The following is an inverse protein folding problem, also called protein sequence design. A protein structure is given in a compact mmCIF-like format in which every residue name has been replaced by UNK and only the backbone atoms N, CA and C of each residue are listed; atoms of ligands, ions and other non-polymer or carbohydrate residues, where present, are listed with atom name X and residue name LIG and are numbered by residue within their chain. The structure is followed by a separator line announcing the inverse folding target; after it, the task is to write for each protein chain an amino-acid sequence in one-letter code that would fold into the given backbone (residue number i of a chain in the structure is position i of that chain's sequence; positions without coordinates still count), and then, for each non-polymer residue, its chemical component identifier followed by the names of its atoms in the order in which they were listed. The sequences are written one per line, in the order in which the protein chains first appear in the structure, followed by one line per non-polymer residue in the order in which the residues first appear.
data_IF_780486471485
#
_entry.id   IF_780486471485
#
_cell.length_a   1.000
_cell.length_b   1.000
_cell.length_c   1.000
_cell.angle_alpha   90.00
_cell.angle_beta   90.00
_cell.angle_gamma   90.00
#
_symmetry.space_group_name_H-M   'P 1'
#
loop_
_entity.id
_entity.type
_entity.pdbx_description
1 polymer ?
#
# COMPACT_ATOMS: atom_id res chain seq x y z
N UNK A 1 -35.35 -24.32 16.24
CA UNK A 1 -33.79 -24.35 16.61
C UNK A 1 -33.78 -24.20 18.57
N UNK A 2 -34.98 -25.10 18.68
CA UNK A 2 -34.95 -25.19 20.23
C UNK A 2 -34.41 -26.56 20.92
N UNK A 3 -33.52 -26.71 21.95
CA UNK A 3 -33.30 -27.75 22.69
C UNK A 3 -31.82 -28.73 22.01
N UNK A 4 -30.66 -28.00 22.41
CA UNK A 4 -29.78 -28.58 22.47
C UNK A 4 -28.48 -27.85 23.38
N UNK A 5 -29.16 -27.53 24.33
CA UNK A 5 -27.93 -26.92 25.45
C UNK A 5 -28.10 -28.30 26.36
N UNK A 6 -26.66 -29.16 26.58
CA UNK A 6 -26.97 -29.92 28.00
C UNK A 6 -27.03 -29.07 29.16
N UNK A 7 -27.97 -29.76 30.36
CA UNK A 7 -28.57 -28.93 31.60
C UNK A 7 -27.15 -28.56 32.44
N UNK A 8 -26.47 -29.49 32.50
CA UNK A 8 -24.62 -28.94 33.25
C UNK A 8 -23.65 -29.39 32.24
N UNK A 9 -22.41 -28.82 31.71
CA UNK A 9 -21.18 -28.72 31.81
C UNK A 9 -20.41 -29.60 32.85
N UNK A 10 -20.24 -30.50 32.26
CA UNK A 10 -19.23 -31.35 32.64
C UNK A 10 -18.53 -31.73 31.81
N UNK A 11 -17.13 -32.88 32.64
CA UNK A 11 -16.02 -32.89 32.06
C UNK A 11 -16.15 -33.81 30.44
N UNK A 12 -17.11 -34.06 30.28
CA UNK A 12 -17.87 -35.36 28.95
C UNK A 12 -18.52 -34.36 27.96
N UNK A 13 -19.74 -33.45 28.69
CA UNK A 13 -20.26 -32.15 27.15
C UNK A 13 -19.67 -31.10 26.85
N UNK A 14 -18.32 -31.58 27.48
CA UNK A 14 -17.99 -29.52 26.62
C UNK A 14 -17.08 -30.15 25.66
N UNK A 15 -16.14 -31.43 25.34
CA UNK A 15 -15.61 -31.96 24.65
C UNK A 15 -16.49 -32.29 23.19
N UNK A 16 -17.93 -33.03 23.38
CA UNK A 16 -18.86 -33.09 22.79
C UNK A 16 -19.62 -31.59 22.12
N UNK A 17 -19.96 -30.57 22.79
CA UNK A 17 -20.47 -29.56 22.12
C UNK A 17 -19.76 -29.19 21.53
N UNK A 18 -17.88 -29.23 21.48
CA UNK A 18 -16.63 -28.70 20.50
C UNK A 18 -17.09 -29.06 19.65
N UNK A 19 -17.00 -30.21 19.58
CA UNK A 19 -17.07 -31.34 17.93
C UNK A 19 -18.59 -30.92 17.52
N UNK A 20 -19.52 -30.93 18.13
CA UNK A 20 -20.95 -30.44 17.20
C UNK A 20 -20.98 -29.30 16.80
N UNK A 21 -20.15 -27.90 17.46
CA UNK A 21 -20.04 -26.58 16.85
C UNK A 21 -19.31 -26.84 15.67
N UNK A 22 -18.07 -27.63 16.00
CA UNK A 22 -17.01 -27.84 14.63
C UNK A 22 -17.60 -28.54 13.61
N UNK A 23 -18.25 -29.40 13.74
CA UNK A 23 -19.30 -30.15 12.64
C UNK A 23 -20.35 -29.03 12.19
N UNK A 24 -20.83 -28.09 12.37
CA UNK A 24 -21.94 -27.43 12.27
C UNK A 24 -21.48 -26.29 11.66
N UNK A 25 -20.08 -25.55 12.36
CA UNK A 25 -19.61 -24.09 11.69
C UNK A 25 -18.14 -24.68 10.41
N UNK A 26 -17.30 -25.85 10.21
CA UNK A 26 -16.46 -26.44 9.63
C UNK A 26 -17.12 -27.84 8.96
N UNK A 27 -18.20 -28.05 7.99
CA UNK A 27 -18.74 -29.06 7.64
C UNK A 27 -17.32 -29.39 7.13
N UNK A 28 -17.81 -30.89 6.81
CA UNK A 28 -16.09 -31.74 6.42
C UNK A 28 -16.52 -31.21 4.82
N UNK A 29 -15.32 -30.69 3.98
CA UNK A 29 -15.24 -30.31 2.63
C UNK A 29 -15.86 -31.43 1.56
N UNK A 30 -16.79 -31.49 1.02
CA UNK A 30 -17.10 -32.00 -0.36
C UNK A 30 -15.76 -32.86 -1.00
N UNK A 31 -15.92 -33.68 -1.36
CA UNK A 31 -14.69 -34.18 -2.37
C UNK A 31 -14.90 -33.54 -3.44
N UNK A 32 -13.58 -32.53 -3.76
CA UNK A 32 -13.32 -31.82 -4.80
C UNK A 32 -13.41 -29.88 -4.62
N UNK A 33 -13.87 -29.72 -3.27
CA UNK A 33 -13.81 -28.48 -3.01
C UNK A 33 -12.57 -27.86 -3.01
N UNK A 34 -11.38 -28.43 -2.52
CA UNK A 34 -10.24 -27.97 -2.83
C UNK A 34 -9.79 -27.72 -3.95
N UNK A 35 -10.13 -28.51 -4.75
CA UNK A 35 -9.85 -28.64 -6.13
C UNK A 35 -10.62 -27.00 -6.39
N UNK A 36 -11.75 -26.82 -6.71
CA UNK A 36 -12.48 -26.05 -6.78
C UNK A 36 -12.40 -24.44 -6.12
N UNK A 37 -11.92 -24.40 -5.16
CA UNK A 37 -11.17 -23.37 -4.07
C UNK A 37 -10.03 -23.27 -5.17
N UNK A 38 -9.08 -24.20 -5.07
CA UNK A 38 -7.72 -23.76 -6.10
C UNK A 38 -7.93 -23.43 -7.91
N UNK A 39 -9.28 -24.06 -7.91
CA UNK A 39 -9.36 -23.77 -9.82
C UNK A 39 -9.91 -21.74 -9.68
N UNK A 40 -10.62 -21.92 -8.47
CA UNK A 40 -11.09 -20.83 -8.77
C UNK A 40 -10.34 -19.27 -8.03
N UNK A 41 -9.07 -19.68 -7.27
CA UNK A 41 -7.62 -18.90 -6.76
C UNK A 41 -7.36 -18.83 -7.77
N UNK A 42 -6.99 -19.91 -8.34
CA UNK A 42 -6.15 -19.59 -9.87
C UNK A 42 -6.60 -18.58 -10.76
N UNK A 43 -8.02 -18.83 -11.60
CA UNK A 43 -8.54 -18.26 -12.29
C UNK A 43 -9.16 -16.25 -11.64
N UNK A 44 -8.96 -16.55 -10.16
CA UNK A 44 -9.00 -15.06 -9.59
C UNK A 44 -8.28 -14.51 -9.54
N UNK A 45 -6.92 -15.07 -9.39
CA UNK A 45 -5.76 -14.35 -9.45
C UNK A 45 -4.97 -13.96 -10.68
N UNK A 46 -5.46 -15.23 -12.17
CA UNK A 46 -4.60 -15.47 -12.91
C UNK A 46 -5.55 -13.99 -14.04
N UNK A 47 -6.96 -13.76 -14.43
CA UNK A 47 -7.58 -13.01 -14.63
C UNK A 47 -6.98 -11.97 -14.13
N UNK A 48 -7.16 -11.53 -12.97
CA UNK A 48 -6.87 -9.74 -12.47
C UNK A 48 -5.37 -9.16 -11.66
N UNK A 49 -4.22 -10.14 -11.93
CA UNK A 49 -3.07 -9.97 -11.65
C UNK A 49 -2.35 -9.78 -12.13
N UNK A 50 -2.01 -9.53 -13.35
CA UNK A 50 -0.77 -9.09 -13.76
C UNK A 50 0.00 -7.77 -12.90
N UNK A 51 0.98 -8.59 -12.60
CA UNK A 51 2.20 -7.62 -11.57
C UNK A 51 2.55 -6.79 -12.93
N UNK A 52 3.21 -7.09 -13.76
CA UNK A 52 4.03 -6.18 -14.76
C UNK A 52 3.74 -6.34 -15.94
N UNK A 53 3.26 -5.36 -16.83
CA UNK A 53 2.57 -5.57 -18.45
C UNK A 53 3.73 -4.49 -19.11
N UNK A 54 3.75 -4.35 -20.21
CA UNK A 54 3.86 -3.35 -21.14
C UNK A 54 2.87 -2.78 -22.10
N UNK A 55 2.90 -1.82 -21.61
CA UNK A 55 1.51 -0.40 -22.32
C UNK A 55 2.56 0.43 -23.51
N UNK A 56 1.75 -0.46 -24.80
CA UNK A 56 2.20 0.64 -25.68
C UNK A 56 1.39 1.99 -25.70
N UNK A 57 2.40 3.31 -26.04
CA UNK A 57 1.55 4.66 -25.89
C UNK A 57 2.72 5.26 -27.27
N UNK A 58 2.21 6.56 -27.64
CA UNK A 58 3.00 7.70 -28.52
C UNK A 58 4.38 7.84 -28.74
N UNK A 59 4.44 7.86 -27.35
CA UNK A 59 6.02 7.92 -26.81
C UNK A 59 6.61 6.83 -26.58
N UNK A 60 6.13 5.21 -27.10
CA UNK A 60 6.98 4.25 -26.97
C UNK A 60 6.41 2.93 -25.57
N UNK A 61 6.84 2.45 -25.56
CA UNK A 61 6.54 0.83 -24.75
C UNK A 61 6.89 1.19 -23.23
N UNK A 62 6.00 1.20 -21.99
CA UNK A 62 5.85 1.72 -20.68
C UNK A 62 6.18 0.06 -20.38
N UNK A 63 7.05 0.02 -19.28
CA UNK A 63 6.73 -0.74 -18.52
C UNK A 63 5.98 -0.42 -17.12
N UNK A 64 4.77 -1.00 -16.93
CA UNK A 64 3.35 -0.52 -15.76
C UNK A 64 3.39 -1.63 -15.18
N UNK A 65 3.19 -1.60 -13.68
CA UNK A 65 3.37 -2.26 -12.67
C UNK A 65 1.48 -1.98 -12.28
N UNK A 66 1.07 -3.08 -12.27
CA UNK A 66 -0.43 -2.73 -11.66
C UNK A 66 -0.15 -2.69 -10.19
N UNK A 67 -0.66 -1.42 -9.80
CA UNK A 67 -0.68 -0.83 -8.49
C UNK A 67 -1.41 -1.90 -7.59
N UNK A 68 -2.60 -2.66 -7.89
CA UNK A 68 -3.19 -3.53 -6.64
C UNK A 68 -2.68 -5.02 -6.12
N UNK A 69 -1.94 -5.50 -7.25
CA UNK A 69 -1.24 -6.84 -6.78
C UNK A 69 -0.06 -6.21 -6.05
N UNK A 70 0.84 -5.55 -6.98
CA UNK A 70 2.00 -4.90 -6.20
C UNK A 70 1.78 -4.30 -4.64
N UNK A 71 0.88 -3.33 -4.71
CA UNK A 71 0.25 -2.80 -3.08
C UNK A 71 0.36 -4.47 -2.53
N UNK A 72 -0.94 -5.36 -2.82
CA UNK A 72 -1.59 -7.05 -2.07
C UNK A 72 0.10 -7.48 -1.68
N UNK A 73 1.11 -7.82 -3.13
CA UNK A 73 2.21 -8.29 -2.59
C UNK A 73 2.97 -7.69 -1.49
N UNK A 74 3.41 -6.28 -1.69
CA UNK A 74 4.09 -5.18 -0.82
C UNK A 74 3.95 -5.70 0.54
N UNK A 75 2.44 -5.93 0.90
CA UNK A 75 1.45 -5.60 2.00
C UNK A 75 1.63 -6.78 2.54
N UNK A 76 1.27 -8.33 1.79
CA UNK A 76 1.88 -9.42 2.26
C UNK A 76 3.26 -9.85 2.99
N UNK A 77 4.33 -9.53 1.65
CA UNK A 77 5.62 -9.71 1.83
C UNK A 77 6.20 -8.94 3.42
N UNK A 78 5.48 -7.58 3.54
CA UNK A 78 5.84 -7.00 4.99
C UNK A 78 5.15 -7.67 6.03
N UNK A 79 4.10 -8.17 6.03
CA UNK A 79 3.78 -8.80 7.01
C UNK A 79 4.04 -10.30 7.32
N UNK A 80 4.87 -11.19 6.02
CA UNK A 80 5.27 -12.26 6.55
C UNK A 80 6.98 -12.23 7.27
N UNK A 81 7.33 -10.69 6.85
CA UNK A 81 8.20 -10.21 7.33
C UNK A 81 8.44 -9.93 9.30
N UNK A 82 7.55 -9.38 9.27
CA UNK A 82 7.28 -8.94 10.44
C UNK A 82 6.81 -10.23 11.21
N UNK A 83 6.40 -11.33 10.99
CA UNK A 83 5.92 -12.31 11.57
C UNK A 83 7.40 -13.23 11.78
N UNK A 84 8.19 -13.20 10.79
CA UNK A 84 9.14 -13.42 10.84
C UNK A 84 10.58 -13.02 11.95
N UNK A 85 10.28 -11.58 12.21
CA UNK A 85 11.10 -10.70 13.10
C UNK A 85 9.98 -11.24 14.26
N UNK A 86 8.92 -11.39 14.63
CA UNK A 86 8.28 -11.81 15.21
C UNK A 86 8.95 -13.02 16.23
N UNK A 87 8.98 -13.47 15.17
CA UNK A 87 8.95 -16.01 15.63
C UNK A 87 10.80 -15.77 16.06
N UNK A 88 11.32 -14.90 15.76
CA UNK A 88 13.12 -14.32 15.50
C UNK A 88 13.33 -13.82 17.18
N UNK A 89 12.44 -12.84 16.85
CA UNK A 89 12.40 -12.15 18.65
C UNK A 89 11.87 -12.99 19.66
N UNK A 90 10.78 -13.69 19.65
CA UNK A 90 10.78 -14.40 20.66
C UNK A 90 11.28 -15.93 20.96
N UNK A 91 12.38 -16.41 19.66
CA UNK A 91 13.08 -17.53 19.61
C UNK A 91 14.21 -17.29 20.42
N UNK A 92 14.92 -15.71 19.75
CA UNK A 92 16.23 -15.12 20.46
C UNK A 92 16.15 -15.11 22.30
N UNK A 93 15.16 -14.81 22.52
CA UNK A 93 14.45 -13.34 23.90
C UNK A 93 13.89 -15.07 24.74
N UNK A 94 12.91 -15.84 24.64
CA UNK A 94 12.47 -16.72 25.28
C UNK A 94 13.67 -17.95 25.82
N UNK A 95 14.01 -18.70 24.59
CA UNK A 95 14.97 -19.45 25.42
C UNK A 95 16.44 -19.44 26.01
N UNK A 96 16.93 -18.02 25.80
CA UNK A 96 18.10 -17.45 25.38
C UNK A 96 19.75 -17.96 24.83
N UNK A 97 18.73 -18.40 23.50
CA UNK A 97 19.49 -19.60 22.51
C UNK A 97 20.42 -18.71 21.38
N UNK A 98 19.75 -17.89 20.93
CA UNK A 98 20.80 -17.37 19.69
C UNK A 98 20.31 -15.68 18.80
N UNK A 99 20.63 -14.73 19.85
CA UNK A 99 20.44 -13.04 19.66
C UNK A 99 20.44 -12.91 17.99
N UNK A 100 21.80 -13.72 17.50
CA UNK A 100 22.25 -13.62 16.03
C UNK A 100 21.06 -13.64 14.70
N UNK A 101 20.11 -14.37 14.91
CA UNK A 101 19.42 -14.71 14.32
C UNK A 101 18.32 -13.59 13.93
N UNK A 102 18.04 -13.01 14.96
CA UNK A 102 17.08 -11.69 15.31
C UNK A 102 17.67 -11.09 15.05
N UNK A 103 19.06 -10.34 14.81
CA UNK A 103 19.78 -9.28 14.61
C UNK A 103 20.10 -9.31 12.89
N UNK A 104 20.27 -10.27 12.67
CA UNK A 104 20.12 -10.72 11.34
C UNK A 104 18.64 -10.19 10.40
N UNK A 105 17.39 -11.29 11.08
CA UNK A 105 16.55 -10.70 10.28
C UNK A 105 16.56 -8.84 10.60
N UNK A 106 16.29 -8.56 11.94
CA UNK A 106 16.05 -7.16 11.90
C UNK A 106 16.67 -5.98 10.84
N UNK A 107 17.82 -6.57 10.63
CA UNK A 107 18.71 -5.75 9.51
C UNK A 107 18.41 -6.00 8.09
N UNK A 108 17.60 -7.23 7.97
CA UNK A 108 16.62 -7.16 6.57
C UNK A 108 15.38 -5.77 6.36
N UNK A 109 15.42 -5.60 7.08
CA UNK A 109 14.16 -4.44 7.49
C UNK A 109 14.08 -3.15 6.50
N UNK A 110 15.13 -2.45 6.42
CA UNK A 110 15.83 -1.18 5.92
C UNK A 110 15.66 -1.82 4.31
N UNK A 111 16.29 -3.01 3.85
CA UNK A 111 15.65 -3.49 2.42
C UNK A 111 14.82 -3.58 1.83
N UNK A 112 13.57 -4.63 2.81
CA UNK A 112 12.43 -4.48 2.36
C UNK A 112 11.81 -3.28 2.67
N UNK A 113 11.83 -2.40 3.37
CA UNK A 113 11.13 -1.32 3.54
C UNK A 113 11.68 -0.30 1.68
N UNK A 114 12.63 -0.06 1.80
CA UNK A 114 13.19 0.36 -0.05
C UNK A 114 12.66 -0.25 -0.89
N UNK A 115 12.80 -1.64 -0.82
CA UNK A 115 11.81 -2.16 -2.15
C UNK A 115 10.41 -2.06 -2.00
N UNK A 116 9.88 -1.77 -0.74
CA UNK A 116 8.17 -1.38 -1.00
C UNK A 116 7.84 0.16 -0.92
N UNK A 117 8.72 0.74 -0.65
CA UNK A 117 9.03 2.61 -0.66
C UNK A 117 9.32 2.45 -2.43
N UNK A 118 10.01 1.97 -3.04
CA UNK A 118 10.26 2.08 -4.19
C UNK A 118 9.18 1.66 -5.21
N UNK A 119 8.60 0.10 -5.24
CA UNK A 119 7.49 0.06 -5.84
C UNK A 119 6.18 0.85 -5.45
N UNK A 120 5.92 1.39 -4.77
CA UNK A 120 4.77 2.25 -4.03
C UNK A 120 4.90 3.98 -4.88
N UNK A 121 6.00 4.06 -4.87
CA UNK A 121 6.46 5.26 -5.47
C UNK A 121 6.53 5.40 -6.53
N UNK A 122 7.17 3.94 -7.61
CA UNK A 122 7.20 4.08 -9.34
C UNK A 122 5.47 3.77 -9.36
N UNK A 123 4.90 3.09 -9.19
CA UNK A 123 2.82 2.70 -8.92
C UNK A 123 2.67 3.88 -9.52
N UNK A 124 2.39 4.91 -8.40
CA UNK A 124 2.44 6.31 -8.67
C UNK A 124 2.51 7.06 -9.60
N UNK A 125 4.32 7.08 -9.61
CA UNK A 125 4.95 8.22 -10.78
C UNK A 125 4.19 7.35 -11.91
N UNK A 126 3.95 6.32 -12.06
CA UNK A 126 3.40 5.96 -13.68
C UNK A 126 2.20 5.82 -13.86
N UNK A 127 1.29 5.95 -12.79
CA UNK A 127 -0.32 6.75 -13.07
C UNK A 127 -0.32 7.72 -13.36
N UNK A 128 1.02 9.25 -12.95
CA UNK A 128 0.87 10.22 -13.46
C UNK A 128 1.28 10.36 -14.75
N UNK A 129 2.11 9.48 -15.00
CA UNK A 129 3.02 9.37 -16.45
C UNK A 129 1.47 9.17 -17.25
N UNK A 130 0.94 8.17 -16.93
CA UNK A 130 -0.26 8.13 -17.84
C UNK A 130 -1.37 8.92 -18.49
N UNK A 131 -1.48 9.87 -17.26
CA UNK A 131 -2.86 10.31 -17.48
C UNK A 131 -2.14 11.94 -17.60
N UNK A 132 -0.81 12.47 -17.44
CA UNK A 132 -0.41 13.34 -18.15
C UNK A 132 0.01 13.44 -19.89
N UNK A 133 0.56 12.51 -20.23
CA UNK A 133 0.59 12.36 -21.53
C UNK A 133 -0.24 12.25 -22.78
N UNK A 134 -1.50 12.41 -21.80
CA UNK A 134 -2.86 12.78 -22.89
C UNK A 134 -2.32 14.05 -23.38
N UNK A 135 -1.50 15.04 -23.12
CA UNK A 135 -1.54 16.34 -23.30
C UNK A 135 -0.45 16.47 -24.10
N UNK A 136 0.76 16.19 -23.24
CA UNK A 136 2.40 16.56 -23.76
C UNK A 136 3.10 15.29 -23.35
N UNK A 137 4.25 14.87 -23.95
CA UNK A 137 5.20 13.82 -24.00
C UNK A 137 6.33 14.64 -23.30
N UNK A 138 6.10 14.49 -21.77
CA UNK A 138 6.97 15.01 -20.98
C UNK A 138 8.19 14.12 -20.29
N UNK A 139 8.09 12.56 -20.71
CA UNK A 139 9.04 11.56 -20.44
C UNK A 139 9.07 10.81 -21.36
N UNK A 140 10.01 9.78 -21.93
CA UNK A 140 10.33 9.04 -23.08
C UNK A 140 10.38 7.67 -22.46
N UNK A 141 9.98 6.74 -22.67
CA UNK A 141 9.25 5.68 -22.05
C UNK A 141 10.40 4.74 -22.52
N UNK A 142 11.74 5.26 -22.98
CA UNK A 142 13.18 4.48 -22.62
C UNK A 142 13.78 5.22 -21.20
N UNK A 143 13.33 6.31 -20.96
CA UNK A 143 14.27 6.96 -19.53
C UNK A 143 13.02 6.82 -18.66
N UNK A 144 11.94 6.19 -18.54
CA UNK A 144 11.09 6.28 -17.70
C UNK A 144 11.18 4.47 -17.16
N UNK A 145 11.82 3.74 -17.99
CA UNK A 145 12.11 2.25 -17.86
C UNK A 145 13.30 2.38 -16.96
N UNK A 146 14.24 2.90 -17.86
CA UNK A 146 15.70 2.87 -17.16
C UNK A 146 15.35 3.96 -15.83
N UNK A 147 15.11 4.88 -15.22
CA UNK A 147 14.70 5.03 -14.09
C UNK A 147 13.82 4.09 -13.33
N UNK A 148 13.21 3.16 -14.08
CA UNK A 148 12.46 2.25 -13.09
C UNK A 148 13.30 1.40 -12.33
N UNK A 149 14.30 0.96 -13.54
CA UNK A 149 14.91 -0.47 -13.52
C UNK A 149 16.30 0.20 -12.45
N UNK A 150 16.87 1.26 -12.89
CA UNK A 150 18.41 1.52 -12.21
C UNK A 150 17.68 2.19 -11.24
N UNK A 151 16.79 2.97 -10.73
CA UNK A 151 16.33 2.93 -9.01
C UNK A 151 16.06 2.09 -8.48
N UNK A 152 15.31 1.45 -8.89
CA UNK A 152 14.52 0.10 -7.98
C UNK A 152 15.66 -1.15 -7.64
N UNK A 153 16.62 -1.41 -8.57
CA UNK A 153 18.07 -2.39 -8.94
C UNK A 153 18.89 -1.68 -8.38
N UNK A 154 18.93 -0.25 -8.00
CA UNK A 154 20.18 0.38 -7.45
C UNK A 154 20.86 -0.92 -6.50
N UNK A 155 21.95 -1.52 -7.27
CA UNK A 155 22.86 -2.10 -6.28
C UNK A 155 23.23 -1.57 -5.24
N UNK A 156 23.14 0.24 -5.10
CA UNK A 156 24.17 0.79 -4.10
C UNK A 156 23.10 1.18 -3.35
N UNK A 157 21.59 1.37 -3.32
CA UNK A 157 20.51 0.91 -2.11
C UNK A 157 20.58 -0.06 -1.41
N UNK A 158 21.14 -1.82 -1.95
CA UNK A 158 20.82 -2.93 -1.51
C UNK A 158 21.90 -2.63 -0.84
N UNK A 159 23.52 -2.82 -1.29
CA UNK A 159 24.76 -2.90 -0.75
C UNK A 159 24.36 -1.41 0.10
N UNK A 160 24.31 -0.51 0.32
CA UNK A 160 24.53 0.20 1.48
C UNK A 160 23.48 -0.21 2.64
N UNK A 161 22.34 -0.99 2.04
CA UNK A 161 21.36 -1.53 3.36
C UNK A 161 22.17 -3.20 3.80
N UNK A 162 22.70 -3.62 3.23
CA UNK A 162 23.34 -5.12 3.30
C UNK A 162 25.64 -4.64 3.90
N UNK A 163 25.50 -3.56 3.82
CA UNK A 163 26.93 -2.65 4.35
C UNK A 163 26.25 -2.13 5.55
N UNK A 164 25.18 -1.74 6.14
CA UNK A 164 25.01 -1.11 7.32
C UNK A 164 24.46 -2.21 8.29
N UNK A 165 24.03 -3.06 7.88
CA UNK A 165 23.61 -5.04 8.22
C UNK A 165 24.86 -5.50 8.79
N UNK A 166 25.72 -5.63 7.85
CA UNK A 166 26.93 -6.82 8.10
C UNK A 166 28.16 -5.39 9.42
N UNK A 167 27.78 -3.75 9.02
CA UNK A 167 28.44 -3.29 10.04
C UNK A 167 27.63 -3.04 11.20
N UNK A 168 26.15 -3.25 11.30
CA UNK A 168 25.56 -2.86 12.57
C UNK A 168 26.26 -4.34 13.38
N UNK A 169 26.17 -5.53 12.81
CA UNK A 169 26.43 -7.22 13.33
C UNK A 169 27.85 -6.82 14.05
N UNK A 170 28.59 -6.09 13.19
CA UNK A 170 30.31 -5.92 13.62
C UNK A 170 30.05 -4.75 14.90
N UNK A 171 29.25 -4.16 15.08
CA UNK A 171 29.48 -2.60 15.29
C UNK A 171 28.70 -3.12 17.04
N UNK A 172 27.56 -3.96 16.86
CA UNK A 172 26.32 -5.05 18.07
C UNK A 172 27.54 -5.74 19.44
N UNK A 173 28.66 -6.42 18.41
CA UNK A 173 30.07 -7.24 19.13
C UNK A 173 30.75 -6.00 19.72
N UNK A 174 30.91 -4.78 18.80
CA UNK A 174 31.98 -3.87 19.74
C UNK A 174 31.20 -3.06 20.48
N UNK A 175 29.71 -2.57 20.70
CA UNK A 175 28.89 -2.16 21.13
C UNK A 175 28.96 -3.13 22.77
N UNK A 176 28.17 -4.48 22.81
CA UNK A 176 28.75 -5.22 23.82
C UNK A 176 29.79 -5.11 24.61
N UNK A 177 30.88 -4.43 24.02
CA UNK A 177 32.48 -4.55 24.80
C UNK A 177 32.28 -3.54 24.87
N UNK A 178 31.86 -1.99 24.50
CA UNK A 178 31.74 -1.09 24.89
C UNK A 178 30.98 -0.53 25.53
N UNK A 179 29.56 -1.01 25.74
CA UNK A 179 28.34 -0.50 27.11
C UNK A 179 29.27 -1.11 28.10
N UNK A 180 30.03 -2.09 28.49
CA UNK A 180 30.88 -2.75 29.47
C UNK A 180 31.28 -1.75 29.82
N UNK A 181 31.97 -0.44 28.99
CA UNK A 181 33.02 0.48 29.01
C UNK A 181 32.15 1.65 29.63
N UNK A 182 31.00 1.75 29.18
CA UNK A 182 30.36 3.13 29.24
C UNK A 182 28.96 3.24 29.56
N UNK A 183 29.00 2.61 30.76
CA UNK A 183 27.70 2.45 31.75
C UNK A 183 27.78 4.15 32.39
N UNK A 184 28.12 5.15 32.02
CA UNK A 184 28.53 6.13 33.09
C UNK A 184 27.94 7.48 31.97
N UNK A 185 27.74 7.46 30.38
CA UNK A 185 27.63 8.94 30.09
C UNK A 185 27.25 8.20 28.66
N UNK A 186 26.02 9.35 28.14
CA UNK A 186 25.60 9.91 27.11
C UNK A 186 24.77 9.12 26.06
N UNK A 187 23.70 9.05 26.38
CA UNK A 187 22.00 8.57 25.17
C UNK A 187 21.49 9.91 24.72
N UNK A 188 21.31 11.34 24.76
CA UNK A 188 20.58 12.24 24.55
C UNK A 188 20.82 12.70 23.19
N UNK A 189 21.74 12.55 22.39
CA UNK A 189 22.75 13.44 21.25
C UNK A 189 21.32 12.93 19.67
N UNK A 190 21.17 11.71 20.12
CA UNK A 190 20.79 10.99 18.84
C UNK A 190 18.86 11.06 18.33
N UNK A 191 18.65 11.41 20.27
CA UNK A 191 16.81 11.19 20.27
C UNK A 191 16.16 12.58 19.91
N UNK A 192 17.04 13.73 19.79
CA UNK A 192 16.43 15.22 19.25
C UNK A 192 16.39 14.93 17.44
N UNK A 193 17.07 15.16 16.95
CA UNK A 193 16.92 14.70 15.45
C UNK A 193 15.89 14.40 14.72
N UNK A 194 15.56 12.91 15.14
CA UNK A 194 14.60 12.53 14.02
C UNK A 194 13.34 12.82 14.22
N UNK A 195 12.52 13.57 15.24
CA UNK A 195 11.52 14.15 15.13
C UNK A 195 11.35 15.63 14.41
N UNK A 196 12.39 16.12 14.13
CA UNK A 196 12.64 17.38 13.26
C UNK A 196 12.71 17.09 12.12
N UNK A 197 13.16 15.85 11.51
CA UNK A 197 13.02 15.25 9.72
C UNK A 197 11.87 14.62 9.74
N UNK A 198 10.98 13.68 10.68
CA UNK A 198 9.74 13.62 10.47
C UNK A 198 8.61 14.42 10.26
N UNK A 199 8.82 15.47 11.43
CA UNK A 199 7.90 16.45 10.90
C UNK A 199 7.58 17.35 10.03
N UNK A 200 9.40 17.68 9.56
CA UNK A 200 9.60 18.12 8.02
C UNK A 200 8.97 17.93 6.91
N UNK A 201 9.09 16.31 6.84
CA UNK A 201 8.36 15.42 6.12
C UNK A 201 6.43 15.57 5.50
N UNK A 202 6.66 15.26 6.88
CA UNK A 202 4.89 15.61 6.99
C UNK A 202 4.13 17.14 6.73
N UNK A 203 4.96 17.68 7.08
CA UNK A 203 4.54 19.42 6.60
C UNK A 203 4.79 19.53 4.94
N UNK A 204 5.68 19.15 4.09
CA UNK A 204 6.00 19.21 3.20
C UNK A 204 5.11 18.18 2.02
N UNK A 205 3.94 17.28 2.76
CA UNK A 205 3.29 16.45 2.35
C UNK A 205 1.35 17.02 2.54
N UNK A 206 1.72 17.44 3.61
CA UNK A 206 0.07 18.40 3.90
C UNK A 206 0.33 19.50 2.86
N UNK A 207 1.39 20.15 2.34
CA UNK A 207 1.57 21.50 1.46
C UNK A 207 1.33 20.96 0.03
N UNK A 208 1.80 19.86 -0.21
CA UNK A 208 1.41 19.48 -1.29
C UNK A 208 0.09 19.13 -1.80
N UNK A 209 -0.54 18.30 -0.85
CA UNK A 209 -1.94 17.81 -0.71
C UNK A 209 -3.01 18.60 -0.76
N UNK A 210 -2.53 20.60 0.14
CA UNK A 210 -3.14 21.38 0.15
C UNK A 210 -3.08 21.94 -1.12
N UNK A 211 -2.16 22.02 -2.39
CA UNK A 211 -1.41 22.98 -3.32
C UNK A 211 -2.43 22.22 -4.36
N UNK A 212 -2.35 20.77 -4.70
CA UNK A 212 -3.58 19.82 -5.64
C UNK A 212 -4.37 19.97 -5.23
N UNK A 213 -5.21 20.01 -4.80
CA UNK A 213 -6.46 20.62 -4.10
C UNK A 213 -7.16 21.71 -4.64
N UNK A 214 -6.17 23.05 -4.68
CA UNK A 214 -6.72 24.47 -5.33
C UNK A 214 -6.87 23.95 -6.68
N UNK A 215 -5.65 23.10 -7.39
CA UNK A 215 -5.33 23.23 -8.48
C UNK A 215 -6.46 22.54 -9.28
N UNK A 216 -7.37 21.63 -8.36
CA UNK A 216 -8.06 20.33 -8.66
C UNK A 216 -9.30 21.85 -8.66
N UNK A 217 -9.93 22.45 -7.57
CA UNK A 217 -10.99 23.38 -7.60
C UNK A 217 -10.72 24.32 -9.03
N UNK A 218 -9.69 25.11 -9.44
CA UNK A 218 -9.90 25.72 -10.05
C UNK A 218 -10.02 25.02 -11.69
N UNK A 219 -9.07 23.47 -11.94
CA UNK A 219 -9.68 22.61 -12.94
C UNK A 219 -11.17 22.73 -13.20
N UNK A 220 -12.01 21.46 -11.95
CA UNK A 220 -12.91 21.53 -12.42
C UNK A 220 -14.11 22.94 -12.42
N UNK A 221 -13.89 24.19 -11.85
CA UNK A 221 -14.53 25.30 -12.20
C UNK A 221 -14.30 25.64 -13.55
N UNK A 222 -13.15 25.29 -14.58
CA UNK A 222 -13.04 25.59 -16.01
C UNK A 222 -13.67 24.00 -17.04
N UNK A 223 -13.60 23.16 -16.26
CA UNK A 223 -14.61 21.92 -16.80
C UNK A 223 -16.04 22.43 -16.81
N UNK A 224 -16.29 23.00 -15.69
CA UNK A 224 -17.66 22.89 -15.54
C UNK A 224 -18.55 24.01 -16.63
N UNK A 225 -17.57 24.65 -17.16
CA UNK A 225 -18.02 25.20 -18.45
C UNK A 225 -17.96 24.61 -19.72
N UNK A 226 -17.40 23.86 -19.72
CA UNK A 226 -17.01 23.18 -20.55
C UNK A 226 -17.53 21.47 -20.71
N UNK A 227 -18.93 21.96 -21.22
CA UNK A 227 -19.68 20.74 -21.10
C UNK A 227 -19.42 18.83 -21.37
N UNK A 228 -18.20 18.26 -21.55
CA UNK A 228 -17.90 16.81 -22.33
C UNK A 228 -17.02 16.31 -21.30
N UNK A 229 -16.77 17.16 -20.04
CA UNK A 229 -15.35 17.09 -19.33
C UNK A 229 -16.25 15.98 -17.94
N UNK A 230 -17.45 15.76 -17.84
CA UNK A 230 -17.46 15.08 -16.33
C UNK A 230 -16.56 14.02 -15.67
N UNK A 231 -16.45 12.71 -17.17
CA UNK A 231 -15.37 11.73 -16.56
C UNK A 231 -14.14 11.90 -15.98
N UNK A 232 -13.97 13.28 -16.56
CA UNK A 232 -12.40 13.59 -15.72
C UNK A 232 -12.20 14.06 -14.60
N UNK A 233 -13.10 15.04 -14.44
CA UNK A 233 -13.68 15.81 -13.37
C UNK A 233 -13.70 14.51 -12.28
N UNK A 234 -14.77 13.14 -12.05
CA UNK A 234 -14.74 12.14 -11.64
C UNK A 234 -13.58 11.46 -11.06
N UNK A 235 -12.61 11.52 -12.17
CA UNK A 235 -11.30 10.55 -12.40
C UNK A 235 -10.86 11.30 -11.21
N UNK A 236 -10.50 12.88 -11.51
CA UNK A 236 -9.44 13.67 -10.56
C UNK A 236 -9.97 13.46 -9.24
N UNK A 237 -11.13 13.68 -8.57
CA UNK A 237 -12.26 13.76 -8.02
C UNK A 237 -11.05 12.78 -6.73
N UNK A 238 -11.30 11.47 -7.32
CA UNK A 238 -10.86 10.31 -6.74
C UNK A 238 -9.47 10.35 -6.45
N UNK A 239 -8.70 10.72 -7.24
CA UNK A 239 -7.42 11.01 -7.57
C UNK A 239 -6.98 11.53 -5.65
N UNK A 240 -7.70 12.87 -5.58
CA UNK A 240 -7.81 13.52 -5.10
C UNK A 240 -7.82 12.69 -3.71
N UNK A 241 -8.74 12.21 -3.75
CA UNK A 241 -9.48 12.34 -2.52
C UNK A 241 -8.57 10.45 -1.69
N UNK A 242 -8.44 9.72 -2.88
CA UNK A 242 -6.65 9.05 -2.17
C UNK A 242 -5.78 9.17 -2.08
N UNK A 243 -5.22 10.47 -2.62
CA UNK A 243 -4.44 11.15 -1.94
C UNK A 243 -4.23 11.63 -0.78
N UNK A 244 -5.63 12.00 -0.20
CA UNK A 244 -5.62 12.75 1.18
C UNK A 244 -6.02 11.52 1.77
N UNK A 245 -6.38 10.69 1.62
CA UNK A 245 -6.54 9.53 2.45
C UNK A 245 -4.76 9.01 2.87
N UNK A 246 -4.11 8.61 1.69
CA UNK A 246 -2.71 8.38 1.90
C UNK A 246 -2.34 9.13 2.44
N UNK A 247 -2.15 10.79 2.41
CA UNK A 247 -1.66 11.49 3.41
C UNK A 247 -1.93 11.38 5.09
N UNK A 248 -2.77 11.32 5.08
CA UNK A 248 -3.48 10.97 6.32
C UNK A 248 -3.47 9.93 7.29
N UNK A 249 -2.76 9.02 6.43
CA UNK A 249 -2.36 7.80 6.87
C UNK A 249 -0.48 7.80 6.93
N UNK A 250 0.08 8.59 6.47
CA UNK A 250 1.04 8.82 6.29
C UNK A 250 0.94 9.75 7.92
N UNK A 251 0.67 10.97 8.27
CA UNK A 251 0.17 11.80 8.77
C UNK A 251 0.36 11.59 10.28
N UNK A 252 -0.46 9.69 10.32
CA UNK A 252 -1.19 9.15 11.45
C UNK A 252 0.23 8.42 11.76
N UNK A 253 1.11 7.41 11.05
CA UNK A 253 1.79 6.78 11.01
C UNK A 253 3.37 7.94 11.62
N UNK A 254 3.52 8.93 11.32
CA UNK A 254 3.85 9.78 11.55
C UNK A 254 4.33 10.65 13.06
N UNK A 255 2.95 10.52 13.39
CA UNK A 255 2.64 11.20 14.50
C UNK A 255 2.63 10.11 15.59
N UNK A 256 2.44 8.34 15.42
CA UNK A 256 2.64 7.73 16.19
C UNK A 256 4.19 7.11 16.56
N UNK A 257 4.77 7.76 15.18
CA UNK A 257 6.29 7.07 15.77
C UNK A 257 7.10 8.11 16.58
N UNK A 258 6.39 9.41 16.47
CA UNK A 258 6.70 10.62 17.32
C UNK A 258 6.61 10.10 19.05
N UNK A 259 4.77 9.62 18.82
CA UNK A 259 4.46 9.68 20.40
C UNK A 259 5.73 8.02 21.12
N UNK A 260 6.20 7.17 20.49
CA UNK A 260 6.94 6.05 20.74
C UNK A 260 8.24 6.96 20.74
N UNK A 261 8.78 7.50 19.80
CA UNK A 261 10.29 8.41 20.28
C UNK A 261 10.01 9.31 21.98
N UNK A 262 9.15 9.54 22.44
CA UNK A 262 8.77 10.12 23.49
C UNK A 262 9.09 9.54 24.49
N UNK A 263 8.27 8.27 24.19
CA UNK A 263 8.06 7.04 25.22
C UNK A 263 9.61 6.43 25.48
N UNK A 264 10.26 6.08 24.37
CA UNK A 264 11.87 5.69 24.73
C UNK A 264 12.28 6.68 25.32
N UNK A 265 12.62 8.08 25.13
CA UNK A 265 13.35 8.80 25.95
C UNK A 265 12.68 9.43 27.46
N UNK A 266 11.66 8.99 27.77
CA UNK A 266 10.64 8.68 28.97
C UNK A 266 11.81 7.89 29.57
N UNK A 267 11.67 6.37 28.97
CA UNK A 267 12.18 5.09 29.34
C UNK A 267 14.02 4.83 29.87
N UNK A 268 14.69 6.31 28.80
CA UNK A 268 15.56 6.10 28.92
C UNK A 268 16.35 7.03 30.04
N UNK A 269 15.45 7.77 30.86
CA UNK A 269 15.86 8.65 31.78
C UNK A 269 15.40 7.97 33.38
N UNK A 270 14.91 6.71 33.22
CA UNK A 270 14.01 5.88 34.44
C UNK A 270 15.48 5.68 34.88
N UNK A 271 15.75 5.72 36.06
CA UNK A 271 16.82 4.67 36.92
C UNK A 271 16.50 3.13 37.25
N UNK A 272 15.45 2.96 37.16
CA UNK A 272 14.90 1.46 36.98
C UNK A 272 15.39 1.17 35.92
N UNK A 273 15.50 1.43 35.09
CA UNK A 273 15.28 0.68 33.84
C UNK A 273 16.70 0.49 33.00
N UNK A 274 17.64 1.37 33.93
CA UNK A 274 19.09 0.78 33.96
C UNK A 274 19.21 -0.24 34.42
N UNK A 275 18.56 -0.96 35.03
CA UNK A 275 18.78 -2.05 36.01
C UNK A 275 18.20 -3.36 35.31
N UNK A 276 17.45 -2.76 34.07
CA UNK A 276 16.35 -4.04 33.47
C UNK A 276 17.07 -4.45 32.50
N UNK A 277 16.81 -5.94 32.12
CA UNK A 277 16.97 -6.76 30.95
C UNK A 277 16.91 -6.11 29.95
N UNK A 278 17.97 -6.67 28.73
CA UNK A 278 17.97 -6.01 27.58
C UNK A 278 16.53 -6.30 26.78
N UNK A 279 15.93 -7.16 27.27
CA UNK A 279 14.18 -8.00 26.13
C UNK A 279 13.63 -6.72 26.45
N UNK A 280 13.68 -6.02 27.39
CA UNK A 280 12.57 -4.82 27.67
C UNK A 280 12.47 -4.02 27.07
N UNK A 281 14.52 -3.43 26.91
CA UNK A 281 15.04 -2.27 25.73
C UNK A 281 14.52 -2.34 24.39
N UNK A 282 14.77 -3.75 24.31
CA UNK A 282 14.30 -4.28 23.01
C UNK A 282 12.95 -4.11 22.64
N UNK A 283 12.00 -4.96 23.17
CA UNK A 283 10.80 -4.54 22.99
C UNK A 283 10.34 -3.23 23.01
N UNK A 284 10.56 -2.16 23.89
CA UNK A 284 10.80 -0.48 23.27
C UNK A 284 10.81 -0.24 22.38
N UNK A 285 12.52 -0.73 21.64
CA UNK A 285 12.66 0.11 20.61
C UNK A 285 11.79 -0.97 19.21
N UNK A 286 11.28 -2.17 19.65
CA UNK A 286 10.32 -2.80 19.21
C UNK A 286 9.05 -2.18 18.71
N UNK A 287 8.15 -1.50 19.97
CA UNK A 287 7.14 -0.84 19.41
C UNK A 287 6.72 0.53 18.91
N UNK A 288 8.16 0.76 17.77
CA UNK A 288 7.79 1.75 17.16
C UNK A 288 7.87 1.49 15.85
N UNK A 289 8.17 -0.14 15.75
CA UNK A 289 7.71 -1.35 14.66
C UNK A 289 6.28 -1.78 14.63
N UNK A 290 5.85 -1.97 15.48
CA UNK A 290 4.74 -2.50 15.92
C UNK A 290 3.96 -1.52 15.09
N UNK A 291 3.97 -0.26 16.20
CA UNK A 291 3.15 0.84 15.83
C UNK A 291 2.66 1.50 14.55
N UNK A 292 3.88 0.99 13.25
CA UNK A 292 4.08 1.62 11.91
C UNK A 292 3.58 0.06 11.63
N UNK A 293 4.01 -1.09 11.60
CA UNK A 293 3.32 -1.88 11.02
C UNK A 293 1.89 -1.81 11.05
N UNK A 294 1.14 -1.81 12.14
CA UNK A 294 -0.82 -1.60 12.67
C UNK A 294 -0.98 -0.45 11.78
N UNK A 295 -0.17 0.93 11.66
CA UNK A 295 -0.81 2.27 11.50
C UNK A 295 -0.75 1.69 9.79
N UNK A 296 0.20 1.03 9.57
CA UNK A 296 0.28 0.52 7.50
C UNK A 296 -0.79 -0.34 6.99
N UNK A 297 -1.19 -1.44 7.80
CA UNK A 297 -2.05 -2.43 7.88
C UNK A 297 -3.55 -1.56 7.93
N UNK A 298 -3.47 -0.94 8.96
CA UNK A 298 -5.15 0.42 9.08
C UNK A 298 -5.41 0.60 7.49
N UNK A 299 -3.92 1.75 7.31
CA UNK A 299 -4.00 2.57 6.07
C UNK A 299 -4.02 1.76 4.76
N UNK A 300 -3.52 0.30 4.45
CA UNK A 300 -4.00 -0.65 3.53
C UNK A 300 -5.32 -1.29 3.98
N UNK A 301 -6.21 -1.47 4.86
CA UNK A 301 -7.21 -1.57 4.97
C UNK A 301 -8.54 -1.02 4.44
N UNK A 302 -7.96 0.28 4.65
CA UNK A 302 -8.60 1.64 4.37
C UNK A 302 -9.06 1.74 3.01
N UNK A 303 -7.97 1.85 2.56
CA UNK A 303 -7.57 1.79 0.99
C UNK A 303 -7.90 1.07 0.22
N UNK A 304 -7.81 -0.13 0.77
CA UNK A 304 -8.28 -1.22 0.30
C UNK A 304 -10.49 -1.56 -0.06
N UNK A 305 -10.85 -1.18 1.19
CA UNK A 305 -11.62 -1.01 1.54
C UNK A 305 -12.73 0.34 0.73
N UNK A 306 -11.73 1.36 0.55
CA UNK A 306 -12.56 2.33 -0.52
C UNK A 306 -12.28 1.90 -1.74
N UNK A 307 -11.64 1.07 -1.96
CA UNK A 307 -10.85 0.61 -3.88
C UNK A 307 -12.27 -0.47 -3.82
N UNK A 308 -12.87 -1.11 -3.32
CA UNK A 308 -13.67 -2.03 -3.30
C UNK A 308 -15.24 -1.61 -3.17
N UNK A 309 -15.60 -0.48 -2.20
CA UNK A 309 -16.29 0.44 -2.28
C UNK A 309 -16.75 1.65 -3.35
N UNK A 310 -15.08 1.76 -4.07
CA UNK A 310 -15.69 2.41 -5.57
C UNK A 310 -16.16 1.68 -6.61
N UNK A 311 -15.79 0.16 -6.68
CA UNK A 311 -16.54 -0.69 -8.04
C UNK A 311 -17.92 -0.91 -7.44
N UNK A 312 -18.52 -0.83 -6.64
CA UNK A 312 -19.86 -1.36 -6.61
C UNK A 312 -20.90 0.29 -7.51
N UNK A 313 -20.12 1.57 -7.39
CA UNK A 313 -21.13 2.86 -7.65
C UNK A 313 -20.81 2.90 -9.36
N UNK A 314 -19.91 2.33 -10.03
CA UNK A 314 -19.91 2.72 -11.42
C UNK A 314 -21.29 1.75 -12.50
N UNK A 315 -22.43 2.21 -12.94
CA UNK A 315 -23.58 1.68 -13.24
C UNK A 315 -23.27 1.85 -14.74
N UNK A 316 -23.34 0.29 -15.10
CA UNK A 316 -22.88 -0.24 -16.63
C UNK A 316 -23.21 0.81 -17.35
N UNK A 317 -22.48 1.63 -18.41
CA UNK A 317 -22.84 2.68 -19.13
C UNK A 317 -23.88 1.78 -20.39
N UNK A 318 -24.17 0.84 -20.37
CA UNK A 318 -24.77 -0.19 -21.96
C UNK A 318 -26.17 0.07 -20.86
N UNK A 319 -26.14 -0.18 -19.58
CA UNK A 319 -27.60 0.01 -19.33
C UNK A 319 -28.45 1.48 -19.23
N UNK A 320 -27.56 2.79 -19.78
CA UNK A 320 -28.37 4.06 -19.85
C UNK A 320 -28.43 4.35 -21.18
N UNK A 321 -27.93 3.90 -22.08
CA UNK A 321 -28.10 4.04 -23.81
C UNK A 321 -29.29 3.17 -24.64
N UNK A 322 -30.01 2.48 -23.88
CA UNK A 322 -31.18 1.76 -24.17
C UNK A 322 -32.68 2.43 -24.00
N UNK A 323 -32.54 2.96 -23.19
CA UNK A 323 -34.02 3.46 -22.64
C UNK A 323 -34.38 5.28 -22.85
N UNK A 324 -33.58 6.17 -23.97
CA UNK A 324 -33.50 7.39 -24.28
C UNK A 324 -34.00 7.45 -25.53
N UNK A 325 -33.36 6.38 -26.44
CA UNK A 325 -33.65 6.10 -27.81
C UNK A 325 -35.58 6.07 -28.46
N UNK A 326 -36.41 5.05 -27.20
CA UNK A 326 -37.03 4.69 -28.23
C UNK A 326 -38.01 5.66 -27.74
N UNK A 327 -38.14 6.69 -27.18
CA UNK A 327 -39.64 7.81 -27.14
C UNK A 327 -39.75 8.57 -28.10
N UNK A 328 -38.37 9.41 -29.21
CA UNK A 328 -38.64 10.68 -29.68
C UNK A 328 -39.15 10.34 -31.44
N UNK A 329 -39.24 8.69 -31.59
CA UNK A 329 -39.01 8.64 -33.54
C UNK A 329 -40.57 8.66 -33.76
N UNK A 330 -41.60 9.18 -33.13
CA UNK A 330 -42.76 9.00 -33.72
C UNK A 330 -43.74 10.27 -33.65
N UNK A 331 -42.77 11.39 -33.62
CA UNK A 331 -43.91 12.89 -33.83
C UNK A 331 -42.59 14.16 -34.55
N UNK A 332 -42.88 14.07 -35.83
CA UNK A 332 -43.01 14.66 -36.59
C UNK A 332 -41.27 15.63 -36.99
N UNK A 333 -40.85 15.55 -38.19
CA UNK A 333 -40.71 16.23 -39.18
C UNK A 333 -39.84 15.33 -39.95
N UNK A 334 -40.60 14.98 -41.40
CA UNK A 334 -39.94 15.15 -42.63
C UNK A 334 -39.41 15.96 -43.63
N UNK A 335 -38.56 16.21 -43.21
CA UNK A 335 -37.68 17.78 -43.92
C UNK A 335 -36.52 16.93 -44.45
N UNK A 336 -37.64 16.79 -46.15
CA UNK A 336 -36.78 16.76 -47.39
C UNK A 336 -35.52 17.04 -47.06
N UNK A 337 -34.59 17.39 -47.12
CA UNK A 337 -33.00 17.70 -47.18
C UNK A 337 -32.90 17.51 -48.88
N UNK A 338 -32.46 18.46 -49.67
CA UNK A 338 -32.39 17.88 -51.11
C UNK A 338 -30.88 18.30 -50.91
N UNK A 339 -30.84 17.44 -51.76
CA UNK A 339 -28.96 17.40 -51.71
C UNK A 339 -28.87 18.40 -53.31
N UNK A 340 -27.45 19.05 -53.37
CA UNK A 340 -27.27 19.78 -54.29
C UNK A 340 -26.22 19.02 -55.54
N UNK A 341 -26.77 18.39 -56.57
CA UNK A 341 -25.73 18.28 -57.43
C UNK A 341 -24.24 18.40 -57.27
N UNK A 342 -23.54 17.26 -57.44
CA UNK A 342 -21.93 17.22 -57.36
C UNK A 342 -21.63 17.86 -58.92
N UNK A 343 -21.28 18.65 -59.11
CA UNK A 343 -20.69 19.33 -60.88
C UNK A 343 -19.13 18.51 -60.70
N UNK A 344 -19.20 17.49 -62.21
CA UNK A 344 -18.19 17.11 -62.35
C UNK A 344 -17.58 18.23 -63.03
N UNK A 345 -16.07 18.18 -62.49
CA UNK A 345 -15.09 18.90 -63.38
C UNK A 345 -13.92 17.95 -64.02
N UNK A 346 -14.22 17.64 -65.45
CA UNK A 346 -13.53 17.63 -66.66
C UNK A 346 -12.81 18.61 -66.56
N UNK A 347 -11.11 18.52 -66.58
CA UNK A 347 -10.56 19.30 -67.02
C UNK A 347 -9.51 18.82 -67.75
N UNK A 348 -8.84 19.01 -68.98
CA UNK A 348 -7.89 18.62 -69.57
C UNK A 348 -6.79 19.53 -70.01
N UNK A 349 -5.88 19.39 -69.86
CA UNK A 349 -4.78 20.14 -69.60
C UNK A 349 -3.47 19.17 -70.19
#
# INVERSE_FOLDING_TARGET
MNAVLPPALDGQTVPNLIQALDRAFFPTPTPGFRARMAVLWTLTGLRCMWLVRFVERTSGRFLVINPRPAWTCTVFSFGLFELACLCSFFYGYGPSRNLRAWLGVRSFIAVLLSAIGWITSWTGMQAFLVAVEQEEVYLSARTANILFLGGGLSPERQGFAIATTVRGERLFSRYLDLRSAMCKHCSWSIVAIFPVVILAVDVGGFALAARLRRQLDESIELASYANGHGRKVLALQKAVTDLQTLTSAIAFVALCLFADLIWVAWCAEDPETKLVHWPYVEALAMSALWVYTVAVVVALLCMSFTALRSRRKIPDPDTTEGSTGERATTRGLSKKVRRPAQATWEGRG
#
